data_IF_205674851062
#
_entry.id   IF_205674851062
#
_cell.length_a   1.000
_cell.length_b   1.000
_cell.length_c   1.000
_cell.angle_alpha   90.00
_cell.angle_beta   90.00
_cell.angle_gamma   90.00
#
_symmetry.space_group_name_H-M   'P 1'
#
loop_
_entity.id
_entity.type
_entity.pdbx_description
1 polymer ?
#
# COMPACT_ATOMS: atom_id res chain seq x y z
N UNK A 1 -17.03 6.84 11.68
CA UNK A 1 -16.61 7.13 10.21
C UNK A 1 -15.36 6.28 9.72
N UNK A 2 -15.02 5.05 9.31
CA UNK A 2 -13.69 4.91 8.90
C UNK A 2 -12.67 5.27 7.64
N UNK A 3 -12.24 6.22 7.62
CA UNK A 3 -11.71 6.72 6.50
C UNK A 3 -11.01 5.70 5.24
N UNK A 4 -11.93 5.99 4.49
CA UNK A 4 -11.76 5.30 3.12
C UNK A 4 -10.57 5.81 2.47
N UNK A 5 -10.04 5.98 2.29
CA UNK A 5 -8.61 6.29 2.13
C UNK A 5 -7.26 6.47 2.13
N UNK A 6 -7.23 6.59 3.93
CA UNK A 6 -6.15 7.06 4.36
C UNK A 6 -4.87 6.24 4.22
N UNK A 7 -4.76 4.96 3.63
CA UNK A 7 -3.76 3.93 3.63
C UNK A 7 -3.03 4.54 2.07
N UNK A 8 -3.81 4.94 1.53
CA UNK A 8 -3.45 5.07 -0.54
C UNK A 8 -3.23 6.55 -0.50
N UNK A 9 -3.99 7.74 0.00
CA UNK A 9 -3.49 8.82 -0.24
C UNK A 9 -2.30 9.35 0.95
N UNK A 10 -1.97 8.63 2.42
CA UNK A 10 -1.17 9.02 3.20
C UNK A 10 0.40 8.13 2.30
N UNK A 11 0.17 6.74 1.58
CA UNK A 11 1.74 6.00 1.45
C UNK A 11 1.59 6.74 -0.27
N UNK A 12 0.56 7.12 -0.82
CA UNK A 12 0.75 7.74 -2.02
C UNK A 12 1.81 8.95 -2.05
N UNK A 13 1.26 10.18 -1.33
CA UNK A 13 1.42 11.03 -0.60
C UNK A 13 2.78 11.49 -0.08
N UNK A 14 3.51 10.41 0.61
CA UNK A 14 4.63 10.06 1.13
C UNK A 14 5.53 9.38 -0.28
N UNK A 15 4.94 8.83 -1.17
CA UNK A 15 6.16 8.47 -2.15
C UNK A 15 6.39 9.82 -3.10
N UNK A 16 5.31 10.58 -3.06
CA UNK A 16 5.18 11.83 -4.39
C UNK A 16 6.14 12.39 -3.60
N UNK A 17 6.25 12.65 -2.17
CA UNK A 17 7.49 13.62 -1.73
C UNK A 17 8.60 13.06 -1.15
N UNK A 18 8.46 11.75 -2.09
CA UNK A 18 10.07 11.01 -1.51
C UNK A 18 10.79 11.63 -2.54
N UNK A 19 11.97 12.18 -2.59
CA UNK A 19 12.95 11.79 -3.93
C UNK A 19 13.41 11.06 -4.08
N UNK A 20 13.19 10.13 -3.29
CA UNK A 20 14.02 8.70 -2.81
C UNK A 20 13.45 7.58 -3.86
N UNK A 21 14.35 7.22 -5.28
CA UNK A 21 13.47 6.63 -6.74
C UNK A 21 13.38 4.93 -6.55
N UNK A 22 14.00 4.50 -4.58
CA UNK A 22 14.38 3.33 -4.07
C UNK A 22 13.00 2.91 -3.69
N UNK A 23 12.23 4.35 -3.27
CA UNK A 23 10.79 3.84 -2.64
C UNK A 23 9.67 2.94 -3.82
N UNK A 24 9.55 2.06 -3.68
CA UNK A 24 8.03 1.49 -4.28
C UNK A 24 6.78 1.26 -3.70
N UNK A 25 5.50 1.55 -4.25
CA UNK A 25 4.61 2.08 -4.03
C UNK A 25 3.57 0.69 -3.69
N UNK A 26 3.34 -0.30 -2.92
CA UNK A 26 2.42 -1.49 -3.42
C UNK A 26 0.92 -1.48 -2.79
N UNK A 27 0.37 -2.00 -3.94
CA UNK A 27 -0.97 -2.03 -3.98
C UNK A 27 -1.35 -3.60 -3.52
N UNK A 28 -2.31 -4.12 -2.73
CA UNK A 28 -2.38 -5.43 -2.41
C UNK A 28 -3.61 -5.34 -1.72
N UNK A 29 -4.14 -7.17 -1.31
CA UNK A 29 -4.99 -7.71 -0.15
C UNK A 29 -4.43 -8.09 0.87
N UNK A 30 -4.81 -7.29 1.95
CA UNK A 30 -4.27 -7.95 3.43
C UNK A 30 -5.20 -8.28 4.23
N UNK A 31 -4.95 -9.24 5.08
CA UNK A 31 -6.08 -9.61 6.19
C UNK A 31 -6.06 -9.17 7.36
N UNK A 32 -7.08 -8.54 7.47
CA UNK A 32 -7.26 -7.27 8.81
C UNK A 32 -7.55 -8.88 10.09
N UNK A 33 -6.46 -8.29 10.67
CA UNK A 33 -6.63 -8.78 12.30
C UNK A 33 -7.20 -8.97 13.34
N UNK A 34 -8.60 -8.12 13.06
CA UNK A 34 -9.65 -8.04 13.87
C UNK A 34 -10.78 -9.21 13.67
N UNK A 35 -10.73 -9.36 12.05
CA UNK A 35 -12.24 -10.02 11.41
C UNK A 35 -11.53 -10.80 10.69
N UNK A 36 -10.46 -11.73 10.07
CA UNK A 36 -9.65 -12.10 9.43
C UNK A 36 -10.23 -11.98 7.92
N UNK A 37 -10.70 -10.94 7.44
CA UNK A 37 -11.29 -10.83 6.36
C UNK A 37 -10.07 -9.67 5.89
N UNK A 38 -10.38 -10.22 3.93
CA UNK A 38 -9.32 -9.65 3.17
C UNK A 38 -9.68 -8.18 2.89
N UNK A 39 -8.61 -7.10 3.04
CA UNK A 39 -8.85 -5.83 2.48
C UNK A 39 -7.49 -5.17 1.72
N UNK A 40 -8.58 -4.15 0.83
CA UNK A 40 -7.32 -3.39 -0.08
C UNK A 40 -6.11 -2.68 0.77
N UNK A 41 -5.39 -2.98 0.69
CA UNK A 41 -3.96 -2.63 1.64
C UNK A 41 -3.08 -1.47 0.78
N UNK A 42 -2.81 -0.23 1.25
CA UNK A 42 -1.28 0.61 0.37
C UNK A 42 -0.58 0.64 1.08
N UNK A 43 0.79 -0.02 1.04
CA UNK A 43 2.25 0.31 1.58
C UNK A 43 3.30 0.79 1.13
N UNK A 44 4.66 1.12 1.33
CA UNK A 44 5.80 1.19 0.37
C UNK A 44 6.69 0.65 1.13
N UNK A 45 7.38 0.08 0.13
CA UNK A 45 8.37 -0.92 -0.18
C UNK A 45 10.05 -0.03 0.26
N UNK A 46 11.14 -0.60 0.71
CA UNK A 46 12.21 0.15 0.45
C UNK A 46 13.25 -0.50 1.02
N UNK A 47 14.39 -0.71 0.20
CA UNK A 47 15.58 -1.54 0.57
C UNK A 47 15.04 -2.88 1.13
N UNK A 48 14.25 -3.46 1.42
CA UNK A 48 14.25 -4.89 2.23
C UNK A 48 12.56 -4.38 3.43
N UNK A 49 12.55 -2.99 3.54
CA UNK A 49 11.73 -2.55 4.72
C UNK A 49 10.70 -2.29 4.00
N UNK A 50 9.39 -2.71 4.55
CA UNK A 50 8.29 -1.67 4.63
C UNK A 50 7.51 -0.77 5.39
N UNK A 51 6.84 0.78 4.94
CA UNK A 51 6.85 1.74 5.63
C UNK A 51 4.93 1.39 5.38
N UNK A 52 4.49 1.24 6.52
CA UNK A 52 3.38 1.53 6.34
C UNK A 52 2.28 3.05 6.99
N UNK A 53 1.69 3.47 6.40
CA UNK A 53 1.15 5.13 7.23
C UNK A 53 -0.04 4.99 7.33
N UNK A 54 -0.30 3.79 7.69
CA UNK A 54 -2.33 3.80 7.43
C UNK A 54 -3.11 4.06 8.70
N UNK A 55 -3.57 4.53 8.91
CA UNK A 55 -4.63 4.52 9.89
C UNK A 55 -4.13 5.16 11.59
N UNK A 56 -3.21 6.51 10.92
CA UNK A 56 -2.45 7.25 11.78
C UNK A 56 -1.55 6.61 12.55
N UNK A 57 -0.60 5.22 12.32
CA UNK A 57 0.29 4.64 12.44
C UNK A 57 1.40 4.65 11.50
N UNK A 58 2.48 4.69 12.02
CA UNK A 58 3.63 4.54 11.70
C UNK A 58 4.70 3.16 12.16
N UNK A 59 4.31 2.53 11.01
CA UNK A 59 4.67 0.78 10.67
C UNK A 59 6.05 0.88 9.86
N UNK A 60 7.12 0.39 10.62
CA UNK A 60 8.38 0.77 9.92
C UNK A 60 8.62 -0.98 10.70
N UNK A 61 8.65 -2.21 9.10
CA UNK A 61 9.17 -3.38 9.71
C UNK A 61 10.19 -4.20 8.30
N UNK A 62 10.50 -4.96 8.68
CA UNK A 62 10.96 -5.69 7.29
C UNK A 62 9.93 -6.56 6.72
N UNK A 63 10.44 -6.41 5.55
CA UNK A 63 8.99 -7.13 4.35
C UNK A 63 8.35 -8.16 4.74
N UNK A 64 9.49 -8.89 4.73
CA UNK A 64 9.11 -10.86 5.22
C UNK A 64 8.10 -10.60 6.65
N UNK A 65 8.36 -9.78 7.53
CA UNK A 65 7.67 -10.16 9.11
C UNK A 65 6.33 -9.14 8.58
N UNK A 66 6.36 -8.13 7.96
CA UNK A 66 4.85 -7.45 7.87
C UNK A 66 4.12 -8.21 6.55
N UNK A 67 4.70 -8.83 5.53
CA UNK A 67 4.01 -9.87 4.81
C UNK A 67 3.54 -11.15 5.72
N UNK A 68 4.07 -11.70 6.43
CA UNK A 68 3.89 -12.60 7.14
C UNK A 68 2.60 -12.14 8.09
N UNK A 69 2.48 -11.26 9.01
CA UNK A 69 1.69 -10.40 10.32
C UNK A 69 0.26 -10.18 9.11
N UNK A 70 0.48 -9.54 8.08
CA UNK A 70 -0.48 -9.52 7.39
C UNK A 70 -1.32 -10.40 6.36
N UNK A 71 -0.74 -11.42 6.28
CA UNK A 71 -1.10 -12.46 5.61
C UNK A 71 -1.28 -11.61 4.27
N UNK A 72 0.03 -11.06 3.82
CA UNK A 72 -0.12 -10.49 2.03
C UNK A 72 1.05 -11.33 1.28
N UNK A 73 0.26 -12.05 0.15
CA UNK A 73 -0.91 -11.77 -0.30
C UNK A 73 -2.36 -12.15 0.22
N UNK A 74 -2.95 -11.51 0.33
CA UNK A 74 -4.60 -12.40 0.77
C UNK A 74 -5.28 -13.04 0.18
N UNK A 75 -5.68 -14.28 0.09
CA UNK A 75 -6.07 -14.85 -1.10
C UNK A 75 -5.23 -15.47 -2.18
N UNK A 76 -4.05 -15.30 -2.15
CA UNK A 76 -2.94 -15.76 -3.02
C UNK A 76 -3.16 -14.32 -4.36
N UNK A 77 -3.92 -13.48 -3.83
CA UNK A 77 -4.21 -12.05 -4.85
C UNK A 77 -2.49 -11.49 -5.32
N UNK A 78 -2.61 -11.23 -6.58
CA UNK A 78 -1.25 -10.35 -6.65
C UNK A 78 -1.24 -9.13 -6.05
N UNK A 79 0.18 -8.65 -5.77
CA UNK A 79 0.77 -7.07 -5.60
C UNK A 79 0.89 -6.34 -6.29
N UNK A 80 0.48 -5.40 -6.87
CA UNK A 80 0.65 -4.58 -7.92
C UNK A 80 1.64 -3.52 -7.33
N UNK A 81 3.32 -3.11 -7.63
CA UNK A 81 4.08 -2.23 -7.04
C UNK A 81 4.16 -1.52 -8.52
N UNK A 82 4.24 -0.22 -7.83
CA UNK A 82 4.39 0.95 -8.95
C UNK A 82 6.06 1.58 -8.27
N UNK A 83 6.68 1.97 -9.01
CA UNK A 83 8.12 3.00 -8.94
C UNK A 83 7.15 4.13 -8.37
N UNK A 84 8.27 4.94 -7.86
CA UNK A 84 7.83 6.69 -8.24
C UNK A 84 7.19 7.24 -8.85
N UNK A 85 7.79 6.71 -10.15
CA UNK A 85 7.44 7.56 -11.49
C UNK A 85 6.32 6.63 -12.01
N UNK A 86 5.74 5.78 -11.58
CA UNK A 86 4.52 5.59 -12.05
C UNK A 86 3.80 5.94 -11.33
N UNK A 87 4.01 5.59 -10.00
CA UNK A 87 3.13 6.27 -8.51
C UNK A 87 2.51 7.66 -8.66
N UNK A 88 3.55 8.16 -9.40
CA UNK A 88 2.95 10.22 -10.41
C UNK A 88 2.21 9.88 -10.90
N UNK A 89 2.57 9.11 -12.25
CA UNK A 89 2.11 9.25 -13.88
C UNK A 89 0.63 8.24 -13.20
N UNK A 90 0.58 7.46 -12.95
CA UNK A 90 -0.91 6.79 -12.50
C UNK A 90 -1.89 7.64 -12.08
N UNK A 91 -1.20 8.62 -10.77
CA UNK A 91 -2.06 9.81 -10.57
C UNK A 91 -2.34 10.75 -10.89
N UNK A 92 -1.70 11.24 -12.11
CA UNK A 92 -2.22 12.49 -12.49
C UNK A 92 -3.43 11.67 -13.49
N UNK A 93 -2.81 10.35 -14.38
CA UNK A 93 -3.48 9.66 -15.42
C UNK A 93 -5.31 9.44 -14.92
N UNK A 94 -5.14 8.87 -13.32
CA UNK A 94 -6.42 8.63 -12.85
C UNK A 94 -7.25 9.62 -11.92
N UNK A 95 -6.43 10.76 -11.42
CA UNK A 95 -6.93 11.28 -10.27
C UNK A 95 -7.20 10.91 -9.42
N UNK A 96 -6.65 9.95 -8.54
CA UNK A 96 -6.68 9.13 -7.18
C UNK A 96 -5.97 8.78 -7.28
N UNK A 97 -5.67 8.12 -5.38
CA UNK A 97 -4.01 7.77 -4.76
C UNK A 97 -4.46 5.92 -5.60
N UNK A 98 -5.33 5.44 -6.29
CA UNK A 98 -5.05 4.10 -5.89
C UNK A 98 -6.44 3.48 -5.63
N UNK A 99 -6.99 2.66 -6.27
CA UNK A 99 -6.30 1.24 -6.54
C UNK A 99 -6.41 1.32 -8.18
N UNK A 100 -5.43 1.63 -8.98
CA UNK A 100 -6.10 1.92 -10.39
C UNK A 100 -5.74 0.14 -11.07
N UNK A 101 -5.05 -0.55 -11.00
CA UNK A 101 -5.01 -1.79 -11.90
C UNK A 101 -6.26 -3.12 -11.34
N UNK A 102 -6.71 -2.80 -10.29
CA UNK A 102 -7.80 -4.00 -9.69
C UNK A 102 -8.59 -3.25 -8.53
N UNK A 103 -9.52 -4.25 -8.70
CA UNK A 103 -10.88 -3.49 -7.55
C UNK A 103 -10.91 -4.24 -5.94
N UNK A 104 -10.54 -4.14 -5.07
CA UNK A 104 -9.88 -5.00 -3.87
C UNK A 104 -11.43 -5.34 -3.38
N UNK A 105 -11.79 -6.28 -3.04
CA UNK A 105 -13.02 -6.98 -2.38
C UNK A 105 -13.22 -6.29 -1.17
N UNK A 106 -14.46 -5.65 -0.58
CA UNK A 106 -15.07 -4.50 0.18
C UNK A 106 -15.24 -5.09 1.77
#
# INVERSE_FOLDING_TARGET
MAGKGDCYEANGRFVSKGHDKDLVLCHGLAILSTNGKPFGHCWIEKGGMVLDFSNNRKIILNKKKYYELGGIPANGKKIHKYSVEETMINMLKHEHWGPWDYNPPR
#
